data_IF_664013764409
#
_entry.id   IF_664013764409
#
_cell.length_a   1.000
_cell.length_b   1.000
_cell.length_c   1.000
_cell.angle_alpha   90.00
_cell.angle_beta   90.00
_cell.angle_gamma   90.00
#
_symmetry.space_group_name_H-M   'P 1'
#
loop_
_entity.id
_entity.type
_entity.pdbx_description
1 polymer ?
#
# COMPACT_ATOMS: atom_id res chain seq x y z
N UNK A 1 18.03 -19.31 14.99
CA UNK A 1 17.64 -18.75 14.73
C UNK A 1 17.20 -18.67 14.75
N UNK A 2 17.33 -18.61 14.58
CA UNK A 2 16.53 -18.31 14.83
C UNK A 2 15.90 -18.32 14.11
N UNK A 3 16.60 -18.06 14.30
CA UNK A 3 15.71 -17.64 13.76
C UNK A 3 14.79 -17.44 13.75
N UNK A 4 14.94 -17.42 13.29
CA UNK A 4 13.87 -17.19 13.76
C UNK A 4 13.72 -16.73 13.27
N UNK A 5 13.64 -16.75 13.48
CA UNK A 5 12.89 -16.31 13.41
C UNK A 5 12.73 -15.83 13.86
N UNK A 6 11.53 -16.38 14.22
CA UNK A 6 10.84 -15.11 14.66
C UNK A 6 11.37 -14.28 14.80
N UNK A 7 12.27 -13.78 15.24
CA UNK A 7 12.42 -12.61 14.93
C UNK A 7 12.09 -12.07 13.64
N UNK A 8 11.84 -11.67 13.06
CA UNK A 8 11.08 -11.17 11.82
C UNK A 8 11.39 -9.66 12.12
N UNK A 9 12.47 -9.21 11.22
CA UNK A 9 12.93 -8.00 11.59
C UNK A 9 12.12 -6.69 10.40
N UNK A 10 11.96 -6.00 10.62
CA UNK A 10 10.85 -5.42 9.79
C UNK A 10 11.97 -4.98 8.16
N UNK A 11 12.90 -5.62 8.28
CA UNK A 11 13.50 -5.52 6.63
C UNK A 11 12.75 -6.85 5.74
N UNK A 12 11.93 -7.95 6.60
CA UNK A 12 11.60 -8.77 6.18
C UNK A 12 9.42 -8.38 5.42
N UNK A 13 9.28 -7.17 6.23
CA UNK A 13 7.99 -7.06 5.94
C UNK A 13 7.64 -5.93 4.57
N UNK A 14 7.24 -6.46 3.73
CA UNK A 14 7.24 -6.46 1.99
C UNK A 14 6.10 -4.94 1.79
N UNK A 15 6.38 -4.00 1.60
CA UNK A 15 5.60 -2.96 1.29
C UNK A 15 5.30 -2.43 -0.39
N UNK A 16 4.04 -2.79 -1.27
CA UNK A 16 4.56 -2.37 -2.41
C UNK A 16 3.45 -1.15 -2.52
N UNK A 17 4.12 -0.03 -3.06
CA UNK A 17 3.75 1.13 -3.19
C UNK A 17 2.96 1.82 -4.79
N UNK A 18 2.00 2.10 -4.93
CA UNK A 18 1.48 2.13 -6.25
C UNK A 18 1.16 3.36 -6.19
N UNK A 19 2.25 4.40 -6.89
CA UNK A 19 1.96 5.62 -6.89
C UNK A 19 2.62 6.07 -8.27
N UNK A 20 2.29 7.41 -9.23
CA UNK A 20 2.71 7.22 -10.26
C UNK A 20 3.83 8.74 -10.24
N UNK A 21 3.55 9.81 -9.40
CA UNK A 21 4.47 11.02 -9.09
C UNK A 21 5.74 10.06 -8.76
N UNK A 22 6.76 10.54 -9.48
CA UNK A 22 8.24 9.87 -9.15
C UNK A 22 8.87 10.74 -7.79
N UNK A 23 8.15 11.91 -7.24
CA UNK A 23 8.58 12.89 -6.64
C UNK A 23 8.09 12.50 -5.01
N UNK A 24 6.61 11.86 -5.22
CA UNK A 24 5.88 11.44 -3.37
C UNK A 24 6.14 10.28 -3.37
N UNK A 25 6.49 9.31 -4.52
CA UNK A 25 6.94 7.87 -4.26
C UNK A 25 8.42 7.74 -3.57
N UNK A 26 9.00 8.87 -4.17
CA UNK A 26 10.54 8.81 -3.10
C UNK A 26 10.27 9.07 -1.93
N UNK A 27 9.64 10.47 -1.61
CA UNK A 27 9.44 10.64 -0.61
C UNK A 27 9.08 9.86 0.54
N UNK A 28 7.70 8.99 0.07
CA UNK A 28 7.30 8.29 1.12
C UNK A 28 8.53 6.77 1.24
N UNK A 29 8.76 6.67 0.03
CA UNK A 29 9.68 5.24 -0.09
C UNK A 29 11.05 5.67 1.03
N UNK A 30 11.95 6.59 0.74
CA UNK A 30 12.70 6.99 1.34
C UNK A 30 12.43 6.95 2.83
N UNK A 31 11.46 7.20 3.36
CA UNK A 31 11.36 7.05 5.11
C UNK A 31 11.07 5.39 5.31
N UNK A 32 10.16 5.22 4.43
CA UNK A 32 9.89 3.87 4.68
C UNK A 32 10.68 2.57 5.00
N UNK A 33 11.90 2.59 3.68
CA UNK A 33 13.08 2.23 3.57
C UNK A 33 14.14 2.48 5.20
N UNK A 34 14.23 3.54 5.45
CA UNK A 34 15.21 4.13 6.62
C UNK A 34 14.39 3.34 7.75
N UNK A 35 13.40 3.05 8.17
CA UNK A 35 12.51 2.60 9.62
C UNK A 35 13.12 0.68 8.97
N UNK A 36 13.27 0.33 7.55
CA UNK A 36 13.85 -1.11 7.66
C UNK A 36 12.53 -1.68 7.13
N UNK A 37 11.79 -1.16 6.31
CA UNK A 37 10.71 -2.28 5.25
C UNK A 37 11.22 -2.17 4.20
N UNK A 38 11.18 -3.27 3.47
CA UNK A 38 11.28 -3.26 2.11
C UNK A 38 10.34 -3.04 1.10
N UNK A 39 10.80 -2.06 0.12
CA UNK A 39 9.91 -1.00 -0.27
C UNK A 39 9.49 -1.52 -2.15
N UNK A 40 8.68 -2.02 -2.45
CA UNK A 40 8.44 -2.01 -3.93
C UNK A 40 7.45 -0.96 -4.69
N UNK A 41 7.94 -0.60 -5.65
CA UNK A 41 7.27 0.41 -6.38
C UNK A 41 6.60 0.31 -7.80
N UNK A 42 5.43 0.51 -8.04
CA UNK A 42 4.66 0.22 -9.07
C UNK A 42 4.26 1.43 -9.54
N UNK A 43 4.20 2.22 -10.62
CA UNK A 43 4.07 3.54 -10.98
C UNK A 43 2.86 3.44 -11.82
N UNK A 44 2.01 2.73 -12.11
CA UNK A 44 0.23 2.44 -12.29
C UNK A 44 -0.13 1.18 -11.91
N UNK A 45 -1.56 1.33 -12.32
CA UNK A 45 -2.43 0.48 -11.53
C UNK A 45 -2.12 -0.76 -12.48
N UNK A 46 -1.84 -0.95 -14.07
CA UNK A 46 -0.88 -2.18 -14.19
C UNK A 46 -0.16 -3.06 -13.45
N UNK A 47 0.46 -2.17 -13.39
CA UNK A 47 1.84 -3.00 -12.63
C UNK A 47 1.67 -2.92 -11.37
N UNK A 48 0.48 -1.98 -10.67
CA UNK A 48 0.88 -2.86 -9.32
C UNK A 48 -0.06 -3.83 -8.86
N UNK A 49 -1.03 -4.45 -9.90
CA UNK A 49 -1.96 -5.60 -10.09
C UNK A 49 -0.54 -6.45 -10.34
N UNK A 50 -0.02 -6.64 -11.32
CA UNK A 50 1.22 -7.43 -11.63
C UNK A 50 2.28 -7.50 -10.31
N UNK A 51 2.62 -6.69 -10.03
CA UNK A 51 3.43 -6.89 -8.48
C UNK A 51 3.11 -7.17 -7.35
N UNK A 52 2.00 -6.88 -7.01
CA UNK A 52 1.02 -7.95 -6.15
C UNK A 52 1.10 -8.96 -5.73
N UNK A 53 0.72 -9.62 -7.59
CA UNK A 53 0.97 -11.31 -7.46
C UNK A 53 2.60 -11.29 -7.25
N UNK A 54 3.84 -10.67 -7.56
CA UNK A 54 4.50 -11.68 -8.13
C UNK A 54 5.13 -11.45 -6.66
N UNK A 55 5.29 -10.25 -6.16
CA UNK A 55 6.42 -9.89 -4.27
C UNK A 55 5.26 -10.54 -3.55
N UNK A 56 4.35 -10.70 -3.63
CA UNK A 56 3.38 -11.49 -2.73
C UNK A 56 3.94 -10.21 -1.06
N UNK A 57 3.24 -9.13 -1.23
CA UNK A 57 3.00 -7.77 -0.34
C UNK A 57 2.86 -7.94 1.01
N UNK A 58 3.28 -8.05 2.39
CA UNK A 58 2.50 -7.58 3.29
C UNK A 58 1.42 -6.14 3.55
N UNK A 59 1.75 -5.42 2.35
CA UNK A 59 0.64 -4.12 2.34
C UNK A 59 1.08 -3.44 1.23
N UNK A 60 -0.04 -2.77 1.36
CA UNK A 60 -0.08 -2.14 -0.25
C UNK A 60 -0.21 -0.81 -0.07
N UNK A 61 -0.43 0.44 -0.18
CA UNK A 61 -0.48 1.67 -0.41
C UNK A 61 -0.87 1.79 -1.62
N UNK A 62 -1.60 2.16 -2.04
CA UNK A 62 -2.58 2.84 -2.82
C UNK A 62 -2.54 3.88 -3.71
N UNK A 63 -2.74 5.03 -4.56
CA UNK A 63 -3.52 5.85 -4.82
C UNK A 63 -4.38 5.90 -6.11
N UNK A 64 -5.90 6.52 -6.08
CA UNK A 64 -6.49 6.40 -6.50
C UNK A 64 -6.75 7.38 -8.23
N UNK A 65 -5.98 7.82 -8.25
CA UNK A 65 -5.65 8.38 -9.94
C UNK A 65 -4.51 7.70 -10.08
N UNK A 66 -4.49 6.56 -11.03
CA UNK A 66 -3.53 6.32 -11.94
C UNK A 66 -3.74 6.34 -13.00
N UNK A 67 -2.34 5.78 -13.93
CA UNK A 67 -2.45 5.65 -15.43
C UNK A 67 -2.76 4.06 -15.86
N UNK A 68 -3.59 3.97 -16.90
CA UNK A 68 -3.68 2.42 -17.17
C UNK A 68 -4.58 1.75 -16.24
N UNK A 69 -4.69 1.73 -15.36
CA UNK A 69 -6.06 1.46 -14.32
C UNK A 69 -6.26 1.71 -13.05
N UNK A 70 -6.85 2.58 -12.77
CA UNK A 70 -7.40 3.45 -11.01
C UNK A 70 -7.14 2.64 -10.69
N UNK A 71 -7.12 3.36 -9.22
CA UNK A 71 -6.86 2.93 -8.29
C UNK A 71 -8.13 2.20 -7.25
N UNK A 72 -9.54 2.55 -7.57
CA UNK A 72 -10.31 1.50 -7.22
C UNK A 72 -10.35 0.40 -7.66
N UNK A 73 -10.10 0.31 -8.81
CA UNK A 73 -9.65 -0.91 -10.45
C UNK A 73 -9.05 -1.57 -9.65
N UNK A 74 -7.88 -1.42 -9.16
CA UNK A 74 -7.15 -1.79 -8.82
C UNK A 74 -7.32 -2.73 -7.72
N UNK A 75 -8.20 -2.02 -6.79
CA UNK A 75 -8.23 -2.47 -5.59
C UNK A 75 -9.73 -3.90 -5.56
N UNK A 76 -10.42 -3.45 -6.51
CA UNK A 76 -11.01 -4.58 -6.61
C UNK A 76 -10.50 -5.61 -7.90
N UNK A 77 -9.66 -5.39 -8.26
CA UNK A 77 -8.84 -6.63 -8.94
C UNK A 77 -7.65 -7.34 -7.59
N UNK A 78 -7.39 -6.86 -6.65
CA UNK A 78 -6.82 -7.39 -5.84
C UNK A 78 -8.06 -8.06 -5.13
N UNK A 79 -8.80 -7.78 -4.63
CA UNK A 79 -9.59 -8.23 -3.92
C UNK A 79 -10.77 -9.87 -4.73
N UNK A 80 -10.52 -9.81 -6.06
CA UNK A 80 -10.83 -10.60 -6.67
C UNK A 80 -9.82 -11.61 -7.33
N UNK A 81 -8.86 -11.76 -6.86
CA UNK A 81 -7.91 -12.74 -6.91
C UNK A 81 -7.11 -13.37 -5.44
N UNK A 82 -7.33 -14.59 -5.48
CA UNK A 82 -7.46 -15.40 -4.49
C UNK A 82 -5.96 -15.14 -3.81
N UNK A 83 -5.00 -15.30 -4.74
CA UNK A 83 -3.98 -14.91 -3.87
C UNK A 83 -3.59 -13.48 -3.21
N UNK A 84 -4.71 -12.57 -3.64
CA UNK A 84 -4.15 -11.13 -3.03
C UNK A 84 -5.22 -10.52 -2.35
N UNK A 85 -6.63 -11.15 -2.02
CA UNK A 85 -8.18 -11.21 -1.88
C UNK A 85 -7.74 -10.53 -0.47
N UNK A 86 -6.85 -11.08 0.98
CA UNK A 86 -6.81 -10.26 2.17
C UNK A 86 -5.54 -9.56 2.66
N UNK A 87 -4.71 -9.03 1.46
CA UNK A 87 -3.88 -7.98 1.41
C UNK A 87 -4.55 -7.05 2.15
N UNK A 88 -3.64 -6.48 3.33
CA UNK A 88 -4.23 -5.09 3.69
C UNK A 88 -3.66 -4.05 2.45
N UNK A 89 -4.66 -3.17 2.07
CA UNK A 89 -4.77 -2.18 1.45
C UNK A 89 -5.24 -1.09 2.34
N UNK A 90 -3.89 -0.20 1.80
CA UNK A 90 -4.71 1.67 2.61
C UNK A 90 -4.23 2.64 1.20
N UNK A 91 -5.16 3.18 1.45
CA UNK A 91 -5.56 4.04 0.00
C UNK A 91 -4.89 5.73 0.90
N UNK A 92 -3.65 6.14 -0.41
CA UNK A 92 -3.92 7.56 0.18
C UNK A 92 -3.54 8.03 -1.54
N UNK A 93 -4.09 9.00 -0.95
CA UNK A 93 -5.09 10.00 -2.48
C UNK A 93 -5.05 11.18 -1.92
N UNK A 94 -4.89 12.11 -3.16
CA UNK A 94 -5.23 13.77 -3.01
C UNK A 94 -6.66 13.91 -3.24
N UNK A 95 -7.45 12.80 -3.22
CA UNK A 95 -9.10 13.28 -3.52
C UNK A 95 -9.70 12.86 -2.35
N UNK A 96 -10.45 13.69 -1.58
CA UNK A 96 -11.13 12.91 0.06
C UNK A 96 -12.63 13.27 -0.30
N UNK A 97 -13.22 13.51 -1.47
CA UNK A 97 -14.49 13.22 -2.08
C UNK A 97 -15.29 12.28 -1.16
N UNK A 98 -16.66 11.93 -0.53
CA UNK A 98 -16.85 10.88 0.56
C UNK A 98 -17.63 10.08 -0.46
N UNK A 99 -17.72 10.19 -1.63
CA UNK A 99 -17.56 9.53 -2.53
C UNK A 99 -17.03 8.12 -2.46
N UNK A 100 -15.97 8.89 -3.20
CA UNK A 100 -14.69 7.96 -3.12
C UNK A 100 -14.11 7.41 -2.06
N UNK A 101 -14.13 7.99 -0.67
CA UNK A 101 -13.65 7.35 0.47
C UNK A 101 -14.90 6.26 0.81
N UNK A 102 -16.26 6.00 0.49
CA UNK A 102 -17.03 5.43 0.84
C UNK A 102 -16.88 3.68 0.11
N UNK A 103 -16.54 3.95 -1.27
CA UNK A 103 -15.85 3.07 -2.14
C UNK A 103 -15.03 2.16 -2.15
N UNK A 104 -13.79 2.82 -1.37
CA UNK A 104 -12.50 2.36 -1.07
C UNK A 104 -12.71 1.83 -0.20
N UNK A 105 -13.24 1.90 1.11
CA UNK A 105 -13.81 1.70 2.32
C UNK A 105 -14.63 0.03 2.13
N UNK A 106 -15.66 0.67 1.23
CA UNK A 106 -16.10 -0.89 0.84
C UNK A 106 -15.86 -1.47 -0.01
N UNK A 107 -14.64 -1.21 -0.74
CA UNK A 107 -14.23 -2.76 -1.75
C UNK A 107 -13.07 -3.09 -0.55
N UNK A 108 -12.76 -2.89 0.23
CA UNK A 108 -12.46 -3.35 1.58
C UNK A 108 -10.94 -2.66 2.32
N UNK A 109 -10.66 -1.79 2.03
CA UNK A 109 -9.32 -0.58 1.90
C UNK A 109 -9.53 -0.73 3.32
N UNK A 110 -8.57 -0.49 4.52
CA UNK A 110 -8.41 -0.07 5.74
C UNK A 110 -8.77 0.87 6.14
N UNK A 111 -7.66 2.00 5.69
CA UNK A 111 -7.91 3.02 5.47
C UNK A 111 -8.13 3.81 4.39
N UNK A 112 -8.55 5.04 4.43
CA UNK A 112 -8.69 6.15 3.56
C UNK A 112 -7.59 7.52 3.72
N UNK A 113 -6.49 7.53 3.26
CA UNK A 113 -5.92 8.27 3.74
C UNK A 113 -6.08 9.80 2.74
N UNK A 114 -5.64 11.09 3.14
CA UNK A 114 -5.46 12.53 2.25
C UNK A 114 -3.96 12.49 2.29
N UNK A 115 -3.20 13.06 1.42
CA UNK A 115 -1.82 12.92 1.48
C UNK A 115 -1.37 14.18 1.49
N UNK A 116 -2.25 15.16 1.94
CA UNK A 116 -2.01 16.17 2.10
C UNK A 116 -1.62 16.52 3.50
N UNK A 117 -2.28 15.62 4.29
CA UNK A 117 -2.05 15.39 5.77
C UNK A 117 -1.51 14.52 6.30
N UNK A 118 -1.21 13.35 5.23
CA UNK A 118 -0.14 12.29 6.01
C UNK A 118 1.30 12.40 5.59
N UNK A 119 2.01 12.57 6.81
CA UNK A 119 3.80 12.76 6.25
C UNK A 119 3.67 11.24 6.48
N UNK A 120 5.16 11.14 5.93
CA UNK A 120 5.71 9.62 5.75
C UNK A 120 6.06 9.62 6.58
N UNK A 121 6.53 10.17 7.91
CA UNK A 121 6.28 9.70 9.33
C UNK A 121 5.28 8.90 9.48
N UNK A 122 3.86 9.44 9.65
CA UNK A 122 2.84 9.13 10.23
C UNK A 122 2.42 7.63 9.20
N UNK A 123 2.68 7.78 7.88
CA UNK A 123 2.35 6.56 7.17
C UNK A 123 3.88 5.41 8.11
N UNK A 124 4.47 5.54 8.07
CA UNK A 124 5.32 4.66 8.03
C UNK A 124 5.28 4.08 10.30
N UNK A 125 5.02 4.73 10.76
CA UNK A 125 4.80 4.41 11.80
C UNK A 125 3.39 3.72 12.04
N UNK A 126 2.48 4.14 10.92
CA UNK A 126 0.80 3.23 10.93
C UNK A 126 0.89 1.77 10.45
N UNK A 127 2.55 1.59 9.34
CA UNK A 127 2.65 -0.25 9.17
C UNK A 127 1.85 -0.79 10.24
N UNK A 128 2.79 -0.99 11.21
CA UNK A 128 2.55 -2.18 12.07
C UNK A 128 1.12 -2.20 13.01
N UNK A 129 0.60 -1.47 12.90
CA UNK A 129 -0.90 -1.19 13.57
C UNK A 129 -2.03 -1.61 12.43
N UNK A 130 -1.60 -1.08 10.93
CA UNK A 130 -2.42 -1.66 9.82
C UNK A 130 -2.15 -3.84 9.62
N UNK A 131 -0.80 -3.94 10.14
CA UNK A 131 -0.55 -5.30 10.00
C UNK A 131 -1.04 -6.37 10.65
N UNK A 132 -1.13 -5.22 12.51
CA UNK A 132 -2.13 -6.58 13.37
C UNK A 132 -3.58 -6.23 12.97
N UNK A 133 -3.82 -5.58 12.32
CA UNK A 133 -5.85 -5.21 12.02
C UNK A 133 -6.22 -6.90 11.19
N UNK A 134 -5.02 -7.19 10.67
CA UNK A 134 -5.47 -8.41 10.09
C UNK A 134 -5.93 -9.63 10.96
#
# INVERSE_FOLDING_TARGET
MANGHGEHSSDEIRVLFVEDDPTVAQMYRLKLELDGYQVIMAKDGEEGLRLANEVDPDIVFLDIRLPKVDGLSVLEGLRSDDRTRNVPVVILSNYGEQDLVDRGLKLGALEYLIKSQTTPARLSRGVENWLREE
#
